data_IF_211282798365
#
_entry.id   IF_211282798365
#
_cell.length_a   1.000
_cell.length_b   1.000
_cell.length_c   1.000
_cell.angle_alpha   90.00
_cell.angle_beta   90.00
_cell.angle_gamma   90.00
#
_symmetry.space_group_name_H-M   'P 1'
#
loop_
_entity.id
_entity.type
_entity.pdbx_description
1 polymer ?
#
# COMPACT_ATOMS: atom_id res chain seq x y z
N UNK A 1 -16.67 -32.33 17.00
CA UNK A 1 -17.72 -31.29 17.16
C UNK A 1 -17.30 -30.54 15.32
N UNK A 2 -18.13 -31.44 14.53
CA UNK A 2 -17.55 -31.24 12.62
C UNK A 2 -17.74 -29.15 12.69
N UNK A 3 -16.59 -28.93 12.23
CA UNK A 3 -16.70 -27.92 11.27
C UNK A 3 -17.44 -28.07 10.22
N UNK A 4 -18.70 -27.68 10.01
CA UNK A 4 -19.42 -28.03 8.61
C UNK A 4 -18.91 -26.72 8.07
N UNK A 5 -18.08 -26.78 6.78
CA UNK A 5 -17.32 -26.61 5.83
C UNK A 5 -18.79 -25.27 5.23
N UNK A 6 -18.93 -24.50 5.92
CA UNK A 6 -19.51 -23.07 4.81
C UNK A 6 -19.19 -23.07 3.96
N UNK A 7 -20.10 -23.09 2.36
CA UNK A 7 -19.64 -23.06 0.82
C UNK A 7 -18.86 -21.81 0.94
N UNK A 8 -17.73 -22.11 0.46
CA UNK A 8 -16.82 -20.78 -0.16
C UNK A 8 -17.29 -20.18 -1.30
N UNK A 9 -18.10 -19.23 -0.80
CA UNK A 9 -18.43 -18.34 -1.96
C UNK A 9 -17.64 -17.86 -2.99
N UNK A 10 -17.88 -17.89 -4.15
CA UNK A 10 -16.52 -17.50 -5.14
C UNK A 10 -16.49 -15.70 -5.35
N UNK A 11 -17.08 -14.82 -4.54
CA UNK A 11 -17.39 -14.03 -4.56
C UNK A 11 -16.13 -13.01 -3.92
N UNK A 12 -15.47 -13.79 -2.75
CA UNK A 12 -14.50 -13.12 -1.93
C UNK A 12 -13.12 -13.14 -2.96
N UNK A 13 -12.48 -14.43 -3.95
CA UNK A 13 -11.92 -14.65 -5.09
C UNK A 13 -12.14 -14.02 -6.08
N UNK A 14 -12.84 -13.54 -6.28
CA UNK A 14 -13.56 -12.92 -7.45
C UNK A 14 -13.28 -11.09 -7.33
N UNK A 15 -13.32 -10.36 -6.15
CA UNK A 15 -13.12 -9.06 -5.14
C UNK A 15 -11.57 -9.06 -5.23
N UNK A 16 -11.00 -10.24 -4.86
CA UNK A 16 -9.23 -10.21 -4.95
C UNK A 16 -8.70 -10.19 -6.28
N UNK A 17 -9.36 -11.18 -7.20
CA UNK A 17 -9.03 -10.52 -8.88
C UNK A 17 -8.75 -9.07 -9.21
N UNK A 18 -9.61 -9.02 -8.79
CA UNK A 18 -10.01 -7.23 -9.54
C UNK A 18 -9.11 -6.44 -9.12
N UNK A 19 -8.88 -6.81 -7.49
CA UNK A 19 -7.84 -5.66 -7.14
C UNK A 19 -6.20 -6.61 -7.92
N UNK A 20 -6.18 -7.63 -7.91
CA UNK A 20 -4.70 -7.88 -9.00
C UNK A 20 -4.89 -7.65 -10.29
N UNK A 21 -6.12 -7.40 -11.22
CA UNK A 21 -6.35 -6.68 -12.01
C UNK A 21 -5.64 -4.92 -12.49
N UNK A 22 -6.21 -4.40 -10.89
CA UNK A 22 -6.05 -3.01 -11.08
C UNK A 22 -4.12 -2.75 -10.46
N UNK A 23 -3.70 -4.21 -10.04
CA UNK A 23 -2.15 -4.29 -9.90
C UNK A 23 -1.89 -4.42 -10.85
N UNK A 24 -2.09 -5.30 -12.29
CA UNK A 24 -1.38 -5.12 -13.58
C UNK A 24 -1.27 -4.53 -14.41
N UNK A 25 -3.00 -3.55 -14.46
CA UNK A 25 -2.89 -2.42 -15.26
C UNK A 25 -2.17 -1.06 -14.50
N UNK A 26 -2.11 -1.05 -13.48
CA UNK A 26 -1.19 -0.07 -12.65
C UNK A 26 0.56 -0.28 -13.11
N UNK A 27 0.72 -1.47 -12.99
CA UNK A 27 2.11 -2.14 -13.56
C UNK A 27 2.63 -1.19 -15.14
N UNK A 28 1.56 -2.16 -15.89
CA UNK A 28 2.02 -1.59 -17.51
C UNK A 28 1.57 0.38 -17.59
N UNK A 29 0.64 0.48 -16.72
CA UNK A 29 0.66 2.24 -16.92
C UNK A 29 1.66 3.23 -16.25
N UNK A 30 2.21 2.25 -15.04
CA UNK A 30 3.43 2.81 -14.78
C UNK A 30 5.02 2.76 -15.58
N UNK A 31 4.93 1.61 -16.58
CA UNK A 31 6.32 1.03 -17.40
C UNK A 31 5.59 1.91 -18.41
N UNK A 32 4.85 2.19 -18.99
CA UNK A 32 4.62 3.09 -20.36
C UNK A 32 4.50 4.41 -19.91
N UNK A 33 3.87 5.32 -18.55
CA UNK A 33 4.87 6.25 -18.27
C UNK A 33 6.43 6.89 -18.57
N UNK A 34 7.11 5.34 -18.15
CA UNK A 34 8.85 5.45 -18.53
C UNK A 34 9.14 5.42 -20.05
N UNK A 35 8.08 5.37 -20.99
CA UNK A 35 8.40 4.86 -22.57
C UNK A 35 8.59 3.26 -22.77
N UNK A 36 8.30 2.77 -22.08
CA UNK A 36 8.98 1.15 -21.80
C UNK A 36 7.19 0.29 -22.58
N UNK A 37 7.35 -0.33 -23.81
CA UNK A 37 6.29 -0.77 -24.69
C UNK A 37 5.67 -2.21 -23.75
N UNK A 38 4.19 -2.03 -23.45
CA UNK A 38 3.67 -2.92 -22.76
C UNK A 38 2.75 -3.71 -23.83
N UNK A 39 2.93 -5.52 -23.26
CA UNK A 39 1.25 -5.77 -24.59
C UNK A 39 0.15 -5.48 -24.29
N UNK A 40 0.20 -5.05 -22.61
CA UNK A 40 -1.07 -4.52 -22.46
C UNK A 40 -1.32 -3.15 -22.09
N UNK A 41 -2.38 -2.59 -23.23
CA UNK A 41 -2.55 -0.87 -22.97
C UNK A 41 -2.94 -0.85 -21.30
N UNK A 42 -2.73 0.59 -21.43
CA UNK A 42 -3.10 1.10 -19.93
C UNK A 42 -3.20 2.66 -19.70
N UNK A 43 -4.36 3.51 -19.69
CA UNK A 43 -3.61 4.71 -19.74
C UNK A 43 -2.74 5.39 -18.76
N UNK A 44 -1.24 6.01 -18.83
CA UNK A 44 -0.27 6.60 -18.28
C UNK A 44 -0.72 7.31 -16.90
N UNK A 45 -2.09 8.04 -17.36
CA UNK A 45 -2.54 9.08 -16.42
C UNK A 45 -3.13 8.15 -15.30
N UNK A 46 -3.51 7.08 -15.65
CA UNK A 46 -4.32 6.28 -14.43
C UNK A 46 -3.53 5.33 -13.11
N UNK A 47 -1.69 5.39 -13.69
CA UNK A 47 -1.20 4.52 -12.70
C UNK A 47 -1.39 4.65 -11.23
N UNK A 48 -1.51 5.97 -10.73
CA UNK A 48 -1.42 5.70 -9.19
C UNK A 48 -2.90 5.84 -8.96
N UNK A 49 -3.91 5.87 -9.52
CA UNK A 49 -5.59 5.85 -9.25
C UNK A 49 -5.35 4.46 -9.40
N UNK A 50 -4.96 3.40 -10.14
CA UNK A 50 -5.16 1.98 -10.42
C UNK A 50 -4.40 1.37 -9.25
N UNK A 51 -3.12 2.03 -8.90
CA UNK A 51 -2.14 1.55 -7.45
C UNK A 51 -2.97 1.79 -6.41
N UNK A 52 -3.06 3.10 -5.73
CA UNK A 52 -3.50 3.44 -5.02
C UNK A 52 -5.26 3.08 -4.46
N UNK A 53 -6.09 3.67 -5.43
CA UNK A 53 -7.47 3.61 -5.42
C UNK A 53 -7.80 2.24 -6.10
N UNK A 54 -7.29 1.58 -7.17
CA UNK A 54 -7.94 0.20 -7.52
C UNK A 54 -7.22 -1.19 -6.60
N UNK A 55 -5.74 -0.98 -6.47
CA UNK A 55 -5.28 -2.15 -5.85
C UNK A 55 -5.39 -1.81 -4.56
N UNK A 56 -5.16 -1.42 -3.87
CA UNK A 56 -5.04 -1.29 -2.25
C UNK A 56 -6.09 -0.75 -1.92
N UNK A 57 -7.01 0.32 -2.27
CA UNK A 57 -8.47 0.07 -1.65
C UNK A 57 -9.45 -0.88 -2.13
N UNK A 58 -9.04 -1.98 -2.84
CA UNK A 58 -9.73 -2.91 -3.15
C UNK A 58 -9.31 -4.09 -1.95
N UNK A 59 -8.09 -4.64 -1.93
CA UNK A 59 -7.74 -5.51 -0.67
C UNK A 59 -7.45 -4.72 0.55
N UNK A 60 -7.64 -3.71 1.08
CA UNK A 60 -7.76 -3.14 2.73
C UNK A 60 -9.43 -3.20 2.85
N UNK A 61 -10.05 -2.91 1.97
CA UNK A 61 -11.26 -2.87 1.58
C UNK A 61 -12.17 -4.50 2.20
N UNK A 62 -11.33 -5.03 1.15
CA UNK A 62 -11.64 -6.47 1.12
C UNK A 62 -11.39 -7.00 2.57
N UNK A 63 -9.98 -7.04 3.26
CA UNK A 63 -9.62 -7.33 4.56
C UNK A 63 -10.29 -6.77 5.82
N UNK A 64 -11.44 -5.92 5.46
CA UNK A 64 -11.65 -5.17 6.75
C UNK A 64 -13.10 -5.92 6.50
N UNK A 65 -13.98 -6.21 4.90
CA UNK A 65 -14.51 -6.88 4.89
C UNK A 65 -14.95 -8.24 5.26
N UNK A 66 -13.77 -9.10 5.33
CA UNK A 66 -13.50 -10.31 5.75
C UNK A 66 -13.66 -10.41 7.14
N UNK A 67 -13.30 -9.30 7.74
CA UNK A 67 -12.65 -9.64 9.49
C UNK A 67 -14.33 -9.03 9.67
N UNK A 68 -14.82 -8.16 9.61
CA UNK A 68 -16.17 -7.41 10.41
C UNK A 68 -17.17 -8.42 10.13
N UNK A 69 -17.24 -9.54 8.81
CA UNK A 69 -18.33 -9.96 8.32
C UNK A 69 -19.72 -9.04 8.30
N UNK A 70 -19.88 -8.05 7.73
CA UNK A 70 -21.16 -7.05 7.55
C UNK A 70 -20.63 -7.07 6.13
N UNK A 71 -22.37 -7.95 5.72
CA UNK A 71 -22.81 -7.61 4.31
C UNK A 71 -22.78 -6.68 3.23
N UNK A 72 -22.60 -5.32 3.81
CA UNK A 72 -22.14 -4.53 3.39
C UNK A 72 -20.93 -3.49 2.87
N UNK A 73 -20.18 -4.58 3.96
CA UNK A 73 -18.70 -3.49 4.30
C UNK A 73 -18.13 -4.26 2.82
N UNK A 74 -18.52 -5.17 2.02
CA UNK A 74 -18.26 -5.48 0.61
C UNK A 74 -18.60 -4.36 -0.37
N UNK A 75 -19.22 -3.47 -0.12
CA UNK A 75 -19.76 -2.20 -1.52
C UNK A 75 -17.97 -1.54 -1.33
N UNK A 76 -17.36 -1.32 -0.88
CA UNK A 76 -15.96 -0.37 -0.89
C UNK A 76 -15.10 -1.20 -1.50
N UNK A 77 -14.71 -2.56 -1.35
CA UNK A 77 -13.71 -3.00 -2.31
C UNK A 77 -14.48 -3.11 -3.48
N UNK A 78 -15.75 -3.88 -3.36
CA UNK A 78 -16.53 -3.92 -4.72
C UNK A 78 -16.33 -2.72 -6.04
N UNK A 79 -16.76 -1.33 -4.87
CA UNK A 79 -16.65 -0.33 -5.67
C UNK A 79 -15.32 0.43 -6.36
N UNK A 80 -14.35 0.10 -5.51
CA UNK A 80 -12.89 0.63 -5.69
C UNK A 80 -12.65 -0.79 -7.08
N UNK A 81 -12.25 -2.01 -6.72
CA UNK A 81 -12.30 -2.73 -8.14
C UNK A 81 -12.87 -2.45 -9.12
N UNK A 82 -14.15 -2.38 -9.44
CA UNK A 82 -14.82 -2.06 -10.59
C UNK A 82 -14.45 -0.34 -11.08
N UNK A 83 -14.30 0.18 -9.97
CA UNK A 83 -13.57 1.99 -10.30
C UNK A 83 -12.51 1.83 -10.91
N UNK A 84 -11.11 0.80 -10.78
CA UNK A 84 -10.04 0.48 -11.36
C UNK A 84 -10.50 -0.09 -12.62
N UNK A 85 -11.26 -0.90 -13.19
CA UNK A 85 -11.52 -1.13 -14.48
C UNK A 85 -12.25 -0.16 -15.23
N UNK A 86 -13.27 0.83 -14.72
CA UNK A 86 -13.56 1.80 -15.26
C UNK A 86 -12.98 2.62 -15.59
N UNK A 87 -11.21 3.32 -15.09
CA UNK A 87 -10.47 4.16 -15.28
C UNK A 87 -9.48 3.46 -16.80
N UNK A 88 -9.61 1.80 -17.01
CA UNK A 88 -9.18 1.63 -17.93
C UNK A 88 -9.71 1.33 -19.03
N UNK A 89 -11.01 1.23 -18.66
CA UNK A 89 -12.24 0.49 -20.29
C UNK A 89 -13.13 1.52 -20.28
N UNK A 90 -13.24 2.45 -20.17
CA UNK A 90 -14.22 3.70 -19.98
C UNK A 90 -13.58 4.77 -20.16
N UNK A 91 -13.92 5.25 -21.38
CA UNK A 91 -13.00 7.07 -21.98
C UNK A 91 -13.01 8.12 -20.95
N UNK A 92 -14.19 7.97 -20.22
CA UNK A 92 -14.32 9.13 -18.84
C UNK A 92 -13.64 8.51 -17.90
N UNK A 93 -12.24 9.50 -17.58
CA UNK A 93 -11.89 8.78 -16.21
C UNK A 93 -12.77 9.25 -14.79
N UNK A 94 -13.63 9.91 -15.15
CA UNK A 94 -15.06 10.29 -14.35
C UNK A 94 -15.63 9.15 -13.52
N UNK A 95 -16.02 7.93 -14.40
CA UNK A 95 -16.59 7.08 -13.55
C UNK A 95 -15.33 6.35 -12.74
N UNK A 96 -14.42 5.78 -13.32
CA UNK A 96 -13.24 5.11 -12.23
C UNK A 96 -13.37 5.90 -11.28
N UNK A 97 -12.86 7.78 -10.94
CA UNK A 97 -13.14 8.27 -9.81
C UNK A 97 -14.25 7.83 -9.13
N UNK A 98 -15.43 8.40 -9.60
CA UNK A 98 -16.95 8.64 -9.05
C UNK A 98 -17.04 7.16 -7.84
N UNK A 99 -16.71 5.78 -8.43
CA UNK A 99 -16.60 4.56 -7.74
C UNK A 99 -15.48 4.22 -6.95
N UNK A 100 -14.04 4.88 -7.27
CA UNK A 100 -12.89 4.83 -5.50
C UNK A 100 -13.33 6.02 -5.02
N UNK A 101 -13.70 6.76 -5.58
CA UNK A 101 -14.10 8.39 -4.24
C UNK A 101 -15.41 7.73 -3.42
N UNK A 102 -16.17 6.98 -4.14
CA UNK A 102 -17.70 6.36 -3.40
C UNK A 102 -16.35 5.27 -2.18
N UNK A 103 -15.67 4.15 -2.76
CA UNK A 103 -14.89 3.27 -2.10
C UNK A 103 -14.71 4.24 -0.96
N UNK A 104 -13.65 5.49 -0.85
CA UNK A 104 -13.06 5.67 0.35
C UNK A 104 -14.01 5.95 1.31
N UNK A 105 -15.41 6.71 0.67
CA UNK A 105 -16.08 7.26 1.45
C UNK A 105 -17.05 5.93 2.58
N UNK A 106 -17.43 5.06 2.00
CA UNK A 106 -17.77 3.78 2.37
C UNK A 106 -16.82 3.19 3.52
N UNK A 107 -15.29 3.25 3.29
CA UNK A 107 -14.04 2.76 4.30
C UNK A 107 -14.50 3.29 5.62
N UNK A 108 -14.56 5.18 5.06
CA UNK A 108 -14.60 5.57 6.36
C UNK A 108 -15.63 5.61 7.33
N UNK A 109 -17.28 5.50 6.60
CA UNK A 109 -18.13 4.69 7.43
C UNK A 109 -17.84 3.78 8.00
N UNK A 110 -17.59 2.48 7.28
CA UNK A 110 -16.69 1.23 8.21
C UNK A 110 -15.70 1.51 9.41
N UNK A 111 -14.89 2.63 9.13
CA UNK A 111 -13.61 2.71 10.26
C UNK A 111 -14.74 3.32 11.62
N UNK A 112 -15.97 4.03 10.96
CA UNK A 112 -16.06 5.12 12.19
C UNK A 112 -17.28 3.97 12.80
N UNK A 113 -17.54 3.68 12.48
CA UNK A 113 -18.49 2.04 12.87
C UNK A 113 -17.67 1.34 13.99
N UNK A 114 -16.64 0.89 13.20
CA UNK A 114 -15.92 0.01 14.13
C UNK A 114 -15.15 1.02 15.33
N UNK A 115 -15.02 2.24 15.03
CA UNK A 115 -14.31 3.25 16.07
C UNK A 115 -15.56 3.28 17.31
N UNK A 116 -17.02 3.86 16.82
CA UNK A 116 -17.93 3.86 17.76
C UNK A 116 -18.00 2.62 18.43
N UNK A 117 -18.19 1.24 17.89
CA UNK A 117 -18.22 -0.05 18.82
C UNK A 117 -16.85 -0.34 20.07
N UNK A 118 -15.76 0.01 19.47
CA UNK A 118 -14.67 -0.50 19.92
C UNK A 118 -13.88 0.62 20.80
N UNK A 119 -14.11 2.14 20.48
CA UNK A 119 -13.36 3.20 21.14
C UNK A 119 -11.75 2.97 21.17
N UNK A 120 -11.31 2.19 19.93
CA UNK A 120 -10.00 1.64 19.98
C UNK A 120 -9.00 2.97 18.88
N UNK A 121 -8.03 3.54 19.13
CA UNK A 121 -6.72 4.30 18.63
C UNK A 121 -6.46 3.72 17.04
N UNK A 122 -6.37 2.66 17.04
CA UNK A 122 -6.56 1.86 15.92
C UNK A 122 -6.75 2.00 14.49
N UNK A 123 -8.20 2.17 15.32
CA UNK A 123 -9.50 2.37 14.13
C UNK A 123 -9.56 3.75 13.89
N UNK A 124 -9.66 4.39 14.56
CA UNK A 124 -9.49 6.05 14.72
C UNK A 124 -8.48 6.44 13.46
N UNK A 125 -6.80 6.10 13.48
CA UNK A 125 -6.16 5.97 12.81
C UNK A 125 -6.49 5.33 11.15
N UNK A 126 -6.88 4.31 10.74
CA UNK A 126 -7.25 3.41 9.78
C UNK A 126 -8.45 4.57 9.15
N UNK A 127 -9.12 4.90 9.88
CA UNK A 127 -10.35 6.34 9.80
C UNK A 127 -9.69 7.70 9.28
N UNK A 128 -8.82 7.78 9.66
CA UNK A 128 -8.38 9.32 9.58
C UNK A 128 -7.41 8.89 8.22
N UNK A 129 -6.83 7.74 7.74
CA UNK A 129 -6.24 7.39 6.66
C UNK A 129 -7.53 6.81 5.49
N UNK A 130 -8.37 6.73 5.27
CA UNK A 130 -9.55 6.70 4.88
C UNK A 130 -9.80 7.60 4.49
N UNK A 131 -10.08 9.04 5.49
CA UNK A 131 -10.19 10.28 5.07
C UNK A 131 -9.03 10.99 4.24
N UNK A 132 -7.94 10.63 4.23
CA UNK A 132 -6.88 11.08 3.23
C UNK A 132 -6.99 10.38 2.20
N UNK A 133 -7.17 9.60 2.04
CA UNK A 133 -7.93 8.49 0.79
C UNK A 133 -8.92 9.39 0.13
N UNK A 134 -9.96 9.83 0.49
CA UNK A 134 -10.77 10.65 0.18
C UNK A 134 -10.92 12.18 -0.55
N UNK A 135 -10.02 12.53 0.52
CA UNK A 135 -9.57 14.12 0.28
C UNK A 135 -8.07 14.60 -1.06
N UNK A 136 -7.54 13.22 -0.93
CA UNK A 136 -6.50 12.41 -2.01
C UNK A 136 -7.10 12.55 -3.37
N UNK A 137 -8.19 11.75 -3.33
CA UNK A 137 -8.94 11.42 -4.80
C UNK A 137 -9.48 12.90 -5.01
N UNK A 138 -10.02 13.62 -3.91
CA UNK A 138 -10.38 14.76 -4.47
C UNK A 138 -9.72 15.96 -4.88
N UNK A 139 -8.38 15.91 -4.50
CA UNK A 139 -7.12 16.78 -4.86
C UNK A 139 -7.15 16.10 -6.26
N UNK A 140 -7.01 14.71 -6.77
CA UNK A 140 -6.42 14.31 -8.18
C UNK A 140 -7.81 14.86 -8.93
N UNK A 141 -8.65 14.47 -9.00
CA UNK A 141 -9.97 15.70 -9.64
C UNK A 141 -9.93 16.86 -9.51
N UNK A 142 -9.44 17.73 -8.83
CA UNK A 142 -9.62 19.18 -8.84
C UNK A 142 -8.20 19.69 -9.70
N UNK A 143 -7.06 18.93 -9.55
CA UNK A 143 -6.22 18.56 -10.09
C UNK A 143 -6.52 18.35 -11.64
N UNK A 144 -7.37 17.82 -12.43
CA UNK A 144 -7.64 17.74 -13.71
C UNK A 144 -7.05 15.95 -14.15
N UNK A 145 -6.89 15.16 -13.32
CA UNK A 145 -6.08 14.07 -13.22
C UNK A 145 -4.94 13.74 -14.13
N UNK A 146 -4.05 15.14 -13.66
CA UNK A 146 -2.73 15.33 -14.42
C UNK A 146 -1.65 15.72 -12.91
N UNK A 147 -0.31 15.53 -13.22
CA UNK A 147 0.68 15.71 -12.45
C UNK A 147 0.74 17.22 -12.08
N UNK A 148 0.10 18.12 -11.14
CA UNK A 148 -0.12 19.31 -10.78
C UNK A 148 0.12 19.44 -9.31
N UNK A 149 0.45 20.54 -9.17
CA UNK A 149 1.02 20.68 -7.14
C UNK A 149 -0.19 20.22 -6.99
N UNK A 150 -1.38 20.44 -7.02
CA UNK A 150 -2.31 20.01 -6.15
C UNK A 150 -2.76 18.67 -6.19
N UNK A 151 -2.40 17.52 -7.71
CA UNK A 151 -2.58 16.71 -7.63
C UNK A 151 -1.35 15.74 -7.12
N UNK A 152 -0.15 16.40 -6.70
CA UNK A 152 1.01 16.18 -5.77
C UNK A 152 0.53 16.33 -4.24
N UNK A 153 0.05 17.31 -3.67
CA UNK A 153 -1.00 17.73 -2.13
C UNK A 153 -1.97 16.10 -2.37
N UNK A 154 -2.73 15.93 -3.38
CA UNK A 154 -3.63 14.58 -3.15
C UNK A 154 -2.62 13.03 -2.98
N UNK A 155 -1.29 13.06 -3.73
CA UNK A 155 -0.66 12.24 -3.44
C UNK A 155 0.24 12.23 -2.03
N UNK A 156 0.09 13.09 -1.08
CA UNK A 156 1.10 12.90 0.15
C UNK A 156 -0.40 12.69 1.04
N UNK A 157 -1.48 12.60 0.35
CA UNK A 157 -2.76 12.36 1.53
C UNK A 157 -2.86 11.14 0.93
N UNK A 158 -2.79 10.31 -0.03
CA UNK A 158 -2.72 8.62 -0.33
C UNK A 158 -0.89 8.00 0.34
N UNK A 159 -0.02 8.85 0.38
CA UNK A 159 0.92 8.23 1.50
C UNK A 159 0.54 8.53 2.94
N UNK A 160 -0.36 9.34 3.49
CA UNK A 160 -1.27 9.30 4.41
C UNK A 160 -1.65 8.00 4.42
N UNK A 161 -2.86 8.15 4.03
CA UNK A 161 -3.83 6.66 3.92
C UNK A 161 -3.05 5.21 3.62
N UNK A 162 -2.22 4.92 3.48
CA UNK A 162 -1.47 3.60 3.28
C UNK A 162 -0.86 3.76 5.03
N UNK A 163 0.15 4.58 5.22
CA UNK A 163 1.19 5.01 6.33
C UNK A 163 0.30 4.29 7.41
N UNK A 164 -0.90 5.49 7.43
CA UNK A 164 -1.93 5.26 9.08
C UNK A 164 -2.85 4.48 8.79
N UNK A 165 -3.19 3.36 7.83
CA UNK A 165 -3.36 2.29 8.16
C UNK A 165 -2.64 1.00 8.33
N UNK A 166 -1.22 0.72 7.75
CA UNK A 166 -0.56 0.28 7.97
C UNK A 166 0.17 0.21 9.41
N UNK A 167 0.11 1.48 9.34
CA UNK A 167 0.22 1.95 11.08
C UNK A 167 -0.32 1.21 11.99
N UNK A 168 -1.75 1.64 11.89
CA UNK A 168 -2.61 1.27 12.63
C UNK A 168 -3.10 -0.56 12.88
N UNK A 169 -2.79 -0.78 11.56
CA UNK A 169 -2.81 -2.71 11.73
C UNK A 169 -1.79 -3.12 12.32
N UNK A 170 -0.25 -2.66 12.68
CA UNK A 170 0.93 -2.54 13.18
C UNK A 170 0.51 -2.42 14.94
N UNK A 171 -0.10 -1.20 15.47
CA UNK A 171 -0.75 -1.27 16.38
C UNK A 171 -1.12 -2.16 16.91
N UNK A 172 -2.51 -2.87 16.36
CA UNK A 172 -3.01 -3.70 16.31
C UNK A 172 -2.54 -4.72 17.21
N UNK A 173 -1.84 -5.89 16.09
CA UNK A 173 -0.70 -6.35 16.52
C UNK A 173 -0.03 -6.14 17.65
N UNK A 174 0.64 -5.29 18.00
CA UNK A 174 1.48 -5.10 19.11
C UNK A 174 0.86 -4.88 20.51
N UNK A 175 -0.69 -5.14 20.36
CA UNK A 175 -1.41 -4.68 21.63
C UNK A 175 -1.17 -5.31 23.04
N UNK A 176 -0.36 -6.17 23.04
CA UNK A 176 0.25 -6.67 24.01
C UNK A 176 1.26 -5.91 24.67
N UNK A 177 2.65 -5.35 23.61
CA UNK A 177 3.44 -4.55 23.85
C UNK A 177 2.66 -2.95 24.67
N UNK A 178 2.76 -2.79 25.89
CA UNK A 178 2.07 -1.57 26.52
C UNK A 178 3.18 -0.33 25.60
N UNK A 179 2.40 0.42 24.63
CA UNK A 179 3.54 1.97 24.43
C UNK A 179 3.67 2.54 26.09
N UNK A 180 5.13 3.23 26.64
CA UNK A 180 5.26 3.71 27.38
C UNK A 180 4.22 5.71 27.00
N UNK A 181 4.30 6.23 28.05
CA UNK A 181 3.82 7.64 27.32
C UNK A 181 4.44 8.51 26.85
N UNK A 182 6.03 8.31 26.66
CA UNK A 182 7.19 9.53 25.85
C UNK A 182 6.51 8.16 24.15
N UNK A 183 6.76 7.10 24.11
CA UNK A 183 6.02 6.65 23.04
C UNK A 183 4.94 6.51 22.16
N UNK A 184 4.41 7.19 23.01
CA UNK A 184 2.82 7.69 22.58
C UNK A 184 2.56 9.23 21.98
N UNK A 185 3.65 9.81 22.75
CA UNK A 185 3.81 11.36 22.47
C UNK A 185 4.68 11.54 21.08
N UNK A 186 5.62 10.79 20.91
CA UNK A 186 6.83 10.66 19.82
C UNK A 186 5.32 10.30 18.53
N UNK A 187 4.63 9.13 18.77
CA UNK A 187 3.93 8.59 17.76
C UNK A 187 2.92 10.10 17.11
N UNK A 188 2.51 10.56 18.05
CA UNK A 188 1.69 11.64 17.90
C UNK A 188 2.11 12.86 17.24
N UNK A 189 3.31 13.00 17.72
CA UNK A 189 4.32 14.03 17.24
C UNK A 189 4.59 13.71 15.43
N UNK A 190 4.86 12.62 15.43
CA UNK A 190 5.15 12.02 14.05
C UNK A 190 4.09 12.07 13.37
N UNK A 191 3.02 12.07 13.77
CA UNK A 191 1.29 12.07 12.87
C UNK A 191 1.04 13.34 12.68
N UNK A 192 0.60 14.02 14.01
CA UNK A 192 1.01 15.89 13.28
C UNK A 192 1.92 16.32 12.56
N UNK A 193 3.07 16.60 12.53
CA UNK A 193 4.09 16.19 11.51
C UNK A 193 3.76 15.71 10.13
N UNK A 194 2.92 14.71 9.63
CA UNK A 194 2.56 13.96 8.51
C UNK A 194 1.36 15.11 8.21
N UNK A 195 0.35 15.17 8.99
CA UNK A 195 -0.43 15.81 8.92
C UNK A 195 -0.45 17.15 8.46
N UNK A 196 0.17 17.64 9.40
CA UNK A 196 0.50 19.19 9.49
C UNK A 196 1.36 19.58 8.29
N UNK A 197 2.58 18.81 7.37
CA UNK A 197 3.39 18.74 6.50
C UNK A 197 2.31 18.82 5.26
N UNK A 198 1.71 17.65 5.07
CA UNK A 198 0.11 17.66 3.67
C UNK A 198 -0.95 18.85 4.29
N UNK A 199 -0.98 19.04 5.17
CA UNK A 199 -1.90 20.48 4.80
C UNK A 199 -0.70 21.77 4.48
N UNK A 200 0.33 22.01 5.17
CA UNK A 200 1.51 23.09 4.73
C UNK A 200 1.58 22.88 3.14
N UNK A 201 2.05 21.84 2.86
CA UNK A 201 2.19 21.99 0.89
C UNK A 201 1.08 22.38 0.40
N UNK A 202 -0.09 22.47 0.74
CA UNK A 202 -1.12 23.16 -0.26
C UNK A 202 -0.64 24.46 0.07
N UNK A 203 -0.16 25.29 0.45
CA UNK A 203 0.34 26.64 0.55
C UNK A 203 1.41 27.00 0.65
N UNK A 204 2.54 25.91 1.03
CA UNK A 204 3.75 26.30 0.97
C UNK A 204 4.40 24.91 0.73
N UNK A 205 4.61 24.52 -0.67
CA UNK A 205 5.02 23.03 -1.40
C UNK A 205 6.50 22.47 -0.67
N UNK A 206 7.43 23.28 -0.37
CA UNK A 206 8.75 23.24 -0.03
C UNK A 206 8.84 22.69 1.48
N UNK A 207 8.36 24.10 2.07
CA UNK A 207 8.09 23.64 3.64
C UNK A 207 6.94 22.59 4.03
N UNK A 208 6.11 22.79 3.73
CA UNK A 208 5.50 20.95 3.89
C UNK A 208 5.82 19.73 3.24
N UNK A 209 6.53 19.48 2.12
CA UNK A 209 7.71 18.52 2.31
C UNK A 209 8.30 17.98 3.18
N UNK A 210 9.56 19.25 3.57
CA UNK A 210 9.97 18.73 4.68
C UNK A 210 9.22 18.65 5.94
N UNK A 211 8.53 19.38 6.25
CA UNK A 211 7.68 18.81 7.36
C UNK A 211 7.42 17.22 7.29
N UNK A 212 6.29 17.11 6.17
CA UNK A 212 5.91 15.87 6.03
C UNK A 212 7.19 14.57 6.39
N UNK A 213 8.54 14.71 5.42
CA UNK A 213 9.91 14.26 5.68
C UNK A 213 9.87 13.56 7.38
N UNK A 214 10.33 15.06 7.98
CA UNK A 214 10.29 14.78 9.53
C UNK A 214 9.36 13.68 9.81
N UNK A 215 8.17 13.85 9.50
CA UNK A 215 6.92 13.47 9.75
C UNK A 215 7.23 11.70 9.65
N UNK A 216 7.64 11.49 8.35
CA UNK A 216 8.12 9.91 7.91
C UNK A 216 9.48 9.49 8.39
N UNK A 217 10.13 9.95 8.80
CA UNK A 217 11.41 9.75 9.66
C UNK A 217 11.09 9.56 11.02
N UNK A 218 10.56 10.39 11.70
CA UNK A 218 10.19 10.21 13.25
C UNK A 218 8.99 9.04 13.29
N UNK A 219 8.55 8.50 12.26
CA UNK A 219 7.13 7.08 12.16
C UNK A 219 8.49 5.96 11.84
N UNK A 220 8.92 6.14 10.83
CA UNK A 220 10.10 4.92 10.73
C UNK A 220 10.69 4.89 12.08
N UNK A 221 11.55 5.74 12.67
CA UNK A 221 12.58 5.24 13.83
C UNK A 221 11.60 4.79 14.61
N UNK A 222 10.01 5.17 14.91
CA UNK A 222 9.27 4.64 15.80
C UNK A 222 9.16 3.45 15.98
N UNK A 223 8.93 2.87 14.29
CA UNK A 223 8.53 1.40 13.61
C UNK A 223 9.75 0.53 13.96
N UNK A 224 10.86 0.94 14.15
CA UNK A 224 12.82 0.20 14.29
C UNK A 224 12.37 -0.12 15.55
N UNK A 225 11.82 0.96 16.40
CA UNK A 225 12.09 1.34 17.86
C UNK A 225 11.34 0.34 18.94
N UNK A 226 9.94 0.52 17.98
CA UNK A 226 8.82 -0.15 18.99
C UNK A 226 7.92 -1.22 18.42
N UNK A 227 8.14 -1.55 17.29
CA UNK A 227 7.12 -2.69 16.59
C UNK A 227 7.97 -3.67 17.05
N UNK A 228 7.29 -5.06 17.08
CA UNK A 228 7.52 -6.37 17.64
C UNK A 228 8.38 -7.02 15.81
N UNK A 229 8.63 -6.51 14.95
CA UNK A 229 8.96 -6.73 13.47
C UNK A 229 10.68 -6.72 14.22
N UNK A 230 11.12 -5.70 14.54
CA UNK A 230 12.81 -6.63 15.73
C UNK A 230 13.15 -7.10 16.08
N UNK A 231 12.16 -8.04 16.70
CA UNK A 231 12.40 -9.29 17.79
C UNK A 231 12.01 -10.23 16.72
N UNK A 232 10.97 -10.46 16.25
CA UNK A 232 10.57 -11.39 14.96
C UNK A 232 11.28 -11.39 13.80
N UNK A 233 12.59 -10.50 13.61
CA UNK A 233 13.10 -10.67 12.32
C UNK A 233 14.63 -11.64 12.60
N UNK A 234 14.82 -11.67 13.99
CA UNK A 234 15.72 -13.13 14.45
C UNK A 234 15.06 -14.61 14.86
N UNK A 235 13.81 -14.89 14.50
CA UNK A 235 13.22 -15.91 14.20
C UNK A 235 13.35 -16.76 12.83
N UNK A 236 12.71 -17.92 13.22
CA UNK A 236 12.85 -18.93 11.66
C UNK A 236 11.61 -18.91 11.25
N UNK A 237 11.63 -19.56 9.98
CA UNK A 237 10.33 -19.78 9.10
C UNK A 237 9.45 -18.48 8.68
N UNK A 238 8.34 -18.72 9.04
CA UNK A 238 7.38 -17.49 8.31
C UNK A 238 7.58 -16.55 9.24
N UNK A 239 7.78 -16.25 10.69
CA UNK A 239 7.72 -15.42 11.18
C UNK A 239 8.80 -14.48 11.42
N UNK A 240 10.08 -15.29 10.86
CA UNK A 240 11.44 -14.72 10.83
C UNK A 240 11.48 -13.79 9.43
N UNK A 241 10.63 -14.36 8.21
CA UNK A 241 10.05 -13.97 7.20
C UNK A 241 9.99 -12.73 7.38
N UNK A 242 8.60 -13.04 7.36
CA UNK A 242 8.03 -11.23 8.20
C UNK A 242 8.46 -10.11 8.79
N UNK A 243 9.36 -11.04 9.60
CA UNK A 243 9.95 -9.40 10.56
C UNK A 243 11.34 -9.09 9.82
N UNK A 244 11.83 -9.47 9.25
CA UNK A 244 13.27 -9.32 8.41
C UNK A 244 12.57 -8.70 6.93
N UNK A 245 11.75 -8.29 6.44
CA UNK A 245 10.77 -8.01 5.56
C UNK A 245 10.17 -6.83 5.84
N UNK A 246 9.72 -6.67 6.68
CA UNK A 246 8.81 -5.67 7.30
C UNK A 246 10.06 -4.55 7.85
N UNK A 247 11.33 -4.85 8.36
CA UNK A 247 12.22 -4.04 8.72
C UNK A 247 12.76 -3.56 7.31
N UNK A 248 13.03 -4.10 6.32
CA UNK A 248 13.54 -3.84 4.62
C UNK A 248 12.60 -2.19 4.80
N UNK A 249 11.23 -2.66 4.95
CA UNK A 249 10.53 -1.46 4.58
C UNK A 249 10.20 -0.51 5.59
N UNK A 250 10.75 -0.77 7.08
CA UNK A 250 10.79 0.13 7.56
C UNK A 250 11.79 1.36 6.84
N UNK A 251 13.22 0.44 6.86
CA UNK A 251 14.58 1.19 6.00
C UNK A 251 14.16 2.12 4.54
N UNK A 252 12.68 1.54 3.95
CA UNK A 252 12.88 2.71 2.91
C UNK A 252 11.32 3.44 2.98
N UNK A 253 11.26 3.28 4.25
CA UNK A 253 10.54 4.24 4.94
C UNK A 253 11.39 5.33 5.41
N UNK A 254 12.30 5.56 5.65
CA UNK A 254 13.14 6.21 6.10
C UNK A 254 14.24 7.22 5.15
N UNK A 255 14.21 6.12 3.79
CA UNK A 255 14.45 6.97 2.47
C UNK A 255 13.55 7.95 1.77
N UNK A 256 12.64 7.65 1.94
CA UNK A 256 11.32 8.46 1.47
C UNK A 256 11.57 9.64 2.24
N UNK A 257 11.75 9.41 4.06
CA UNK A 257 11.42 10.65 4.77
C UNK A 257 12.77 11.60 4.34
N UNK A 258 13.88 10.82 3.97
CA UNK A 258 15.38 11.74 3.65
C UNK A 258 15.00 12.08 2.19
N UNK A 259 14.63 11.72 1.24
CA UNK A 259 14.12 12.27 -0.29
C UNK A 259 13.40 13.55 0.28
N UNK A 260 12.09 13.43 0.69
CA UNK A 260 11.52 14.54 0.99
C UNK A 260 12.07 15.95 1.90
N UNK A 261 12.67 15.36 2.13
CA UNK A 261 13.81 16.63 3.63
C UNK A 261 14.71 17.42 2.03
N UNK A 262 14.94 16.46 1.09
CA UNK A 262 16.41 17.16 0.13
C UNK A 262 15.79 17.30 -0.89
N UNK A 263 14.27 16.34 -0.94
CA UNK A 263 13.53 17.02 -2.52
C UNK A 263 13.45 18.57 -2.52
N UNK A 264 13.94 19.10 -3.76
CA UNK A 264 13.47 21.01 -4.08
C UNK A 264 12.34 21.10 -4.16
N UNK A 265 11.30 20.37 -4.08
CA UNK A 265 9.84 20.48 -4.18
C UNK A 265 9.25 18.94 -4.96
N UNK A 266 7.95 18.61 -5.09
CA UNK A 266 7.15 17.71 -5.15
C UNK A 266 6.75 18.08 -6.64
N UNK A 267 7.47 17.40 -7.46
CA UNK A 267 6.99 18.20 -9.15
C UNK A 267 7.46 16.94 -10.38
N UNK A 268 7.24 16.87 -10.86
CA UNK A 268 6.99 15.53 -12.25
C UNK A 268 8.65 15.49 -12.66
N UNK A 269 9.17 14.61 -12.29
CA UNK A 269 10.96 14.63 -12.29
C UNK A 269 11.56 13.05 -11.13
N UNK A 270 13.02 13.04 -11.10
CA UNK A 270 13.30 12.07 -10.47
C UNK A 270 13.34 12.07 -9.18
N UNK A 271 13.45 13.23 -8.26
CA UNK A 271 12.86 13.39 -7.12
C UNK A 271 11.63 13.06 -6.53
N UNK A 272 10.53 13.25 -7.13
CA UNK A 272 9.38 12.56 -6.58
C UNK A 272 9.32 10.98 -7.27
N UNK A 273 9.87 10.73 -8.14
CA UNK A 273 9.93 9.31 -8.51
C UNK A 273 10.85 8.26 -7.20
N UNK A 274 11.82 8.91 -6.69
CA UNK A 274 12.22 8.09 -5.70
C UNK A 274 11.86 8.21 -4.31
N UNK A 275 11.40 9.34 -3.65
CA UNK A 275 10.05 9.57 -2.62
C UNK A 275 8.97 8.32 -2.88
N UNK A 276 8.46 8.51 -3.88
CA UNK A 276 7.05 7.77 -4.24
C UNK A 276 7.41 6.49 -4.24
N UNK A 277 8.28 5.77 -4.77
CA UNK A 277 8.67 4.26 -5.13
C UNK A 277 9.42 3.71 -4.05
N UNK A 278 10.42 4.69 -3.23
CA UNK A 278 10.48 4.61 -1.66
C UNK A 278 9.47 4.30 -0.76
N UNK A 279 8.68 5.30 -0.86
CA UNK A 279 7.35 4.61 -0.18
C UNK A 279 6.88 3.51 -0.34
N UNK A 280 6.10 3.41 -1.70
CA UNK A 280 4.79 3.05 -2.21
C UNK A 280 5.39 1.22 -2.28
N UNK A 281 6.35 1.02 -3.01
CA UNK A 281 7.57 -0.31 -3.68
C UNK A 281 8.24 -0.12 -2.47
N UNK A 282 9.30 0.48 -1.50
CA UNK A 282 10.07 0.16 -0.75
C UNK A 282 8.91 -0.28 0.63
N UNK A 283 8.22 0.55 1.00
CA UNK A 283 7.86 0.57 2.43
C UNK A 283 6.46 -0.21 1.81
N UNK A 284 5.44 -0.28 1.66
CA UNK A 284 4.14 -0.52 1.57
C UNK A 284 4.09 -1.66 0.70
N UNK A 285 4.94 -2.23 -0.35
CA UNK A 285 4.91 -3.74 -1.11
C UNK A 285 5.75 -4.84 0.18
N UNK A 286 6.82 -4.12 0.82
CA UNK A 286 7.04 -4.89 1.47
C UNK A 286 6.66 -5.09 3.05
N UNK A 287 5.36 -4.57 3.07
CA UNK A 287 3.94 -4.88 3.77
C UNK A 287 3.32 -6.34 3.30
N UNK A 288 2.97 -5.70 2.11
CA UNK A 288 1.94 -6.49 1.30
C UNK A 288 2.92 -8.28 0.97
N UNK A 289 4.32 -8.05 0.99
CA UNK A 289 5.01 -9.78 0.81
C UNK A 289 5.07 -10.01 2.47
N UNK A 290 5.78 -9.17 3.36
CA UNK A 290 5.53 -10.19 4.69
C UNK A 290 3.57 -10.35 4.92
N UNK A 291 2.75 -9.68 5.00
CA UNK A 291 1.66 -10.38 5.14
C UNK A 291 0.96 -11.34 4.53
N UNK A 292 0.96 -11.80 3.15
CA UNK A 292 0.62 -11.90 2.24
C UNK A 292 0.38 -13.54 2.54
N UNK A 293 1.25 -14.32 3.19
CA UNK A 293 1.16 -15.89 3.38
C UNK A 293 -0.17 -15.68 4.89
N UNK A 294 -0.18 -14.96 5.13
CA UNK A 294 -0.93 -14.67 6.62
C UNK A 294 -2.74 -14.08 5.95
N UNK A 295 -2.16 -12.93 5.50
CA UNK A 295 -3.47 -12.58 5.09
C UNK A 295 -4.59 -12.87 3.98
N UNK A 296 -3.92 -13.90 2.83
CA UNK A 296 -4.43 -14.73 1.63
C UNK A 296 -5.42 -15.54 2.52
N UNK A 297 -4.70 -16.42 2.99
CA UNK A 297 -5.62 -17.66 4.13
C UNK A 297 -7.13 -17.06 4.55
N UNK A 298 -6.88 -15.87 4.89
CA UNK A 298 -8.10 -15.49 5.92
C UNK A 298 -9.34 -14.76 4.77
N UNK A 299 -9.18 -14.28 3.86
CA UNK A 299 -9.99 -14.25 2.50
C UNK A 299 -9.86 -14.85 2.02
N UNK A 300 -9.22 -16.09 1.49
CA UNK A 300 -9.86 -16.93 0.22
C UNK A 300 -9.78 -18.35 0.97
N UNK A 301 -9.45 -18.41 2.16
CA UNK A 301 -9.58 -19.59 2.45
C UNK A 301 -8.68 -20.80 2.38
N UNK A 302 -7.70 -20.77 1.15
CA UNK A 302 -6.55 -21.45 0.86
C UNK A 302 -5.16 -21.27 1.44
N UNK A 303 -4.83 -22.06 2.49
CA UNK A 303 -3.34 -22.01 2.86
C UNK A 303 -2.23 -21.62 1.70
N UNK A 304 -1.60 -20.38 2.23
CA UNK A 304 -0.43 -20.18 1.50
C UNK A 304 1.08 -20.57 2.46
N UNK A 305 1.51 -22.01 2.25
CA UNK A 305 2.32 -22.08 2.99
C UNK A 305 3.56 -21.55 2.67
N UNK A 306 4.66 -21.19 3.82
CA UNK A 306 5.52 -20.15 3.54
C UNK A 306 7.12 -21.22 3.04
N UNK A 307 7.42 -20.79 2.09
CA UNK A 307 8.58 -21.49 1.64
C UNK A 307 10.21 -20.61 1.45
N UNK A 308 11.30 -20.97 1.29
CA UNK A 308 12.26 -19.83 1.71
C UNK A 308 12.86 -19.02 0.41
N UNK A 309 12.22 -19.97 -0.70
CA UNK A 309 11.89 -18.32 -2.01
C UNK A 309 11.09 -17.26 -2.18
N UNK A 310 10.46 -17.33 -1.13
CA UNK A 310 10.01 -15.89 -0.97
C UNK A 310 10.75 -15.25 -0.84
N UNK A 311 12.16 -15.11 -0.30
CA UNK A 311 13.15 -13.97 -0.06
C UNK A 311 13.61 -13.48 -1.47
N UNK A 312 13.32 -14.75 -2.82
CA UNK A 312 13.88 -14.08 -4.47
C UNK A 312 13.36 -12.98 -4.53
N UNK A 313 11.65 -12.68 -4.30
CA UNK A 313 10.69 -11.73 -4.87
C UNK A 313 10.90 -10.35 -3.80
N UNK A 314 10.98 -10.23 -2.95
CA UNK A 314 12.21 -9.18 -1.84
C UNK A 314 12.98 -8.88 -2.08
N UNK A 315 14.02 -9.96 -2.08
CA UNK A 315 15.47 -9.57 -2.52
C UNK A 315 15.69 -8.95 -3.98
N UNK A 316 14.49 -9.42 -5.14
CA UNK A 316 14.48 -8.54 -5.96
C UNK A 316 13.80 -7.11 -6.30
N UNK A 317 13.12 -6.81 -5.37
CA UNK A 317 12.30 -5.39 -5.44
C UNK A 317 13.17 -4.76 -5.21
N UNK A 318 13.90 -5.32 -3.59
CA UNK A 318 14.94 -4.28 -2.97
C UNK A 318 16.28 -3.84 -3.42
N UNK A 319 16.88 -4.57 -4.67
CA UNK A 319 17.98 -4.93 -5.44
C UNK A 319 17.71 -3.95 -6.43
N UNK A 320 16.32 -3.88 -7.24
CA UNK A 320 15.80 -3.37 -8.14
C UNK A 320 15.55 -1.34 -7.83
N UNK A 321 14.56 -1.91 -6.77
CA UNK A 321 14.25 -0.47 -6.17
C UNK A 321 15.70 0.42 -5.53
N UNK A 322 16.77 0.06 -5.28
CA UNK A 322 18.16 0.45 -4.93
C UNK A 322 18.49 1.42 -6.37
N UNK A 323 18.48 0.18 -7.43
CA UNK A 323 18.77 0.67 -8.72
C UNK A 323 18.07 1.51 -9.73
N UNK A 324 16.94 2.11 -9.15
CA UNK A 324 15.76 2.83 -9.76
C UNK A 324 16.33 4.23 -8.78
N UNK A 325 16.20 3.95 -7.56
CA UNK A 325 17.15 5.45 -6.99
C UNK A 325 18.07 6.13 -7.30
N UNK A 326 19.12 4.82 -7.38
CA UNK A 326 20.51 5.44 -8.22
C UNK A 326 20.40 6.36 -9.52
N UNK A 327 19.32 5.72 -10.13
CA UNK A 327 19.17 6.13 -11.25
C UNK A 327 18.44 7.42 -11.09
N UNK A 328 17.39 7.79 -10.19
CA UNK A 328 17.41 8.90 -9.96
C UNK A 328 17.70 9.79 -9.56
N UNK A 329 18.29 9.65 -8.64
CA UNK A 329 19.60 10.51 -7.94
C UNK A 329 20.38 10.41 -8.80
N UNK A 330 21.21 10.17 -9.68
CA UNK A 330 21.82 10.06 -10.59
C UNK A 330 21.59 10.86 -12.24
N UNK A 331 20.56 11.07 -11.98
CA UNK A 331 19.54 11.52 -13.53
C UNK A 331 19.96 10.79 -14.34
N UNK A 332 19.83 9.57 -14.47
CA UNK A 332 20.35 8.81 -15.42
C UNK A 332 18.48 7.73 -15.70
N UNK A 333 18.11 8.25 -17.20
CA UNK A 333 16.94 7.14 -17.08
C UNK A 333 17.11 6.03 -17.61
N UNK A 334 18.27 5.25 -18.17
CA UNK A 334 18.07 4.25 -18.28
C UNK A 334 18.30 2.98 -17.21
N UNK A 335 18.92 3.85 -16.10
CA UNK A 335 19.03 2.89 -15.29
C UNK A 335 17.76 2.44 -14.31
N UNK A 336 16.98 4.28 -14.12
CA UNK A 336 14.96 4.19 -13.54
C UNK A 336 14.13 3.14 -14.83
N UNK A 337 14.90 3.49 -16.23
CA UNK A 337 13.95 2.27 -16.81
C UNK A 337 14.19 0.73 -15.95
N UNK A 338 15.07 0.19 -16.26
CA UNK A 338 15.78 -1.56 -15.61
C UNK A 338 15.39 -1.53 -14.11
N UNK A 339 15.48 -0.45 -13.08
CA UNK A 339 14.91 -0.28 -11.64
C UNK A 339 13.61 -0.28 -12.06
N UNK A 340 12.72 0.37 -12.77
CA UNK A 340 10.87 0.13 -13.11
C UNK A 340 10.78 -1.33 -13.10
N UNK A 341 11.56 -2.07 -14.03
CA UNK A 341 10.92 -3.01 -15.46
C UNK A 341 11.18 -4.37 -13.71
N UNK A 342 12.55 -4.28 -13.33
CA UNK A 342 12.55 -5.33 -12.60
C UNK A 342 11.87 -5.28 -11.29
N UNK A 343 11.18 -4.00 -10.78
CA UNK A 343 10.10 -4.10 -10.17
C UNK A 343 9.45 -4.37 -10.50
N UNK A 344 8.32 -4.21 -11.17
CA UNK A 344 7.63 -5.14 -11.85
C UNK A 344 7.59 -6.38 -12.08
N UNK A 345 8.88 -7.22 -12.78
CA UNK A 345 8.97 -8.53 -12.15
C UNK A 345 9.02 -8.85 -10.77
N UNK A 346 9.68 -7.90 -9.96
CA UNK A 346 9.66 -8.37 -8.71
C UNK A 346 8.10 -8.77 -8.05
N UNK A 347 7.39 -8.31 -8.45
CA UNK A 347 5.51 -8.34 -8.08
C UNK A 347 4.92 -8.85 -8.85
N UNK A 348 5.71 -9.90 -10.23
CA UNK A 348 5.15 -11.05 -10.95
C UNK A 348 5.95 -12.03 -10.02
N UNK A 349 6.75 -12.21 -9.92
CA UNK A 349 7.21 -13.20 -9.08
C UNK A 349 7.12 -13.76 -7.79
N UNK A 350 6.30 -12.54 -6.84
CA UNK A 350 5.74 -12.47 -6.04
C UNK A 350 4.31 -13.28 -6.17
N UNK A 351 3.68 -12.68 -7.22
CA UNK A 351 1.67 -13.21 -7.80
C UNK A 351 2.09 -14.85 -7.94
N UNK A 352 3.60 -14.95 -8.77
CA UNK A 352 3.80 -16.62 -8.97
C UNK A 352 4.11 -17.41 -7.91
N UNK A 353 5.38 -16.98 -7.07
CA UNK A 353 5.40 -17.39 -5.73
C UNK A 353 4.29 -18.27 -4.88
N UNK A 354 3.03 -16.48 -4.99
CA UNK A 354 1.99 -17.23 -4.13
C UNK A 354 0.69 -18.16 -4.84
N UNK A 355 0.41 -18.15 -5.92
CA UNK A 355 -0.58 -19.24 -6.55
C UNK A 355 0.23 -20.30 -6.86
N UNK A 356 1.75 -20.43 -7.15
CA UNK A 356 2.55 -21.87 -6.99
C UNK A 356 2.17 -22.97 -5.37
N UNK A 357 2.32 -21.31 -4.11
CA UNK A 357 2.73 -22.59 -3.25
C UNK A 357 0.81 -22.58 -2.71
N UNK A 358 -0.18 -22.03 -3.22
CA UNK A 358 -1.35 -22.39 -3.18
C UNK A 358 -1.93 -23.18 -4.01
N UNK A 359 -1.42 -23.61 -5.00
CA UNK A 359 -1.75 -25.38 -5.86
C UNK A 359 -0.81 -26.15 -5.37
N UNK A 360 0.22 -26.04 -5.26
CA UNK A 360 0.84 -27.21 -4.45
C UNK A 360 0.30 -27.61 -2.91
N UNK A 361 -0.03 -26.63 -1.91
CA UNK A 361 -0.86 -27.34 -0.24
C UNK A 361 -1.87 -27.92 -1.54
N UNK A 362 -3.37 -27.95 -2.41
CA UNK A 362 -4.40 -28.23 -2.84
C UNK A 362 -3.77 -29.40 -3.02
N UNK A 363 -2.96 -29.51 -4.32
CA UNK A 363 -2.50 -30.41 -4.55
C UNK A 363 -2.44 -31.82 -3.84
N UNK A 364 -1.34 -31.52 -2.35
CA UNK A 364 -1.25 -32.49 -1.36
C UNK A 364 -2.68 -32.70 -0.55
N UNK A 365 -3.43 -31.94 -0.27
CA UNK A 365 -4.74 -32.27 0.23
C UNK A 365 -5.95 -32.97 -0.54
N UNK A 366 -5.60 -33.06 -1.95
CA UNK A 366 -6.38 -34.38 -2.66
C UNK A 366 -5.68 -35.80 -3.00
N UNK A 367 -4.85 -35.79 -2.51
CA UNK A 367 -3.78 -36.59 -2.46
C UNK A 367 -3.66 -37.87 -0.93
N UNK A 368 -4.23 -36.87 -0.22
CA UNK A 368 -4.32 -37.64 1.21
C UNK A 368 -5.39 -37.36 2.07
#
# INVERSE_FOLDING_TARGET
MSLASVPKSPFRPALLALGMLALLFGIAAGLQRLGLDMPIAAPPFAHSLLMVGGFFGTLIGLERAVATRWRWGYLAPTASGFGALALVFVPSPLYGWLLINGASLLLIVLYGRLYCQHRFLPHALMGLGALCWLVGNGFWYLGGFVPSSLGYTGTLCWVLFLLLTIFAERLELNRLTRPTPGSRIGMGMGILALCGGMLLHAVAPREGLVLFGVGLLAIAGWLVRFDTARYTMRARGLTGFTGRTLMGGYFWLGVAGGAALMAPGLAPGFWADALLHAFFLGFVFSMVFAHAPIIFPSVTGWAVPYHSHFYGHVGVLHGSLLLRLVGDFGEVPILRQWGAALNGVAILLFLLNTVSAVLLARLKSVQG
#
